data_IF_679554290775
#
_entry.id   IF_679554290775
#
_cell.length_a   1.000
_cell.length_b   1.000
_cell.length_c   1.000
_cell.angle_alpha   90.00
_cell.angle_beta   90.00
_cell.angle_gamma   90.00
#
_symmetry.space_group_name_H-M   'P 1'
#
loop_
_entity.id
_entity.type
_entity.pdbx_description
1 polymer ?
#
# COMPACT_ATOMS: atom_id res chain seq x y z
N UNK A 1 -7.20 18.26 75.02
CA UNK A 1 -6.42 17.03 74.27
C UNK A 1 -7.27 16.50 73.33
N UNK A 2 -7.61 17.06 72.51
CA UNK A 2 -7.87 17.02 71.08
C UNK A 2 -7.17 16.70 70.50
N UNK A 3 -6.27 15.37 69.86
CA UNK A 3 -5.79 15.27 68.63
C UNK A 3 -6.76 14.73 67.83
N UNK A 4 -6.95 16.00 66.48
CA UNK A 4 -7.61 15.88 65.64
C UNK A 4 -7.01 14.83 64.97
N UNK A 5 -7.60 13.87 64.99
CA UNK A 5 -7.95 13.19 63.71
C UNK A 5 -8.02 13.31 62.10
N UNK A 6 -7.10 14.30 61.85
CA UNK A 6 -7.02 14.58 60.66
C UNK A 6 -7.36 13.59 59.86
N UNK A 7 -8.23 12.82 59.34
CA UNK A 7 -8.99 11.93 58.79
C UNK A 7 -8.65 12.42 57.39
N UNK A 8 -7.55 12.67 56.59
CA UNK A 8 -7.14 12.31 55.32
C UNK A 8 -7.90 11.76 54.91
N UNK A 9 -9.19 12.06 54.64
CA UNK A 9 -10.16 11.89 53.34
C UNK A 9 -9.12 11.88 52.12
N UNK A 10 -8.21 10.52 51.52
CA UNK A 10 -7.70 10.89 50.16
C UNK A 10 -8.75 10.38 49.84
N UNK A 11 -9.60 11.14 49.00
CA UNK A 11 -10.45 10.72 48.18
C UNK A 11 -9.33 10.34 46.78
N UNK A 12 -9.70 9.24 47.21
CA UNK A 12 -8.91 8.54 45.50
C UNK A 12 -9.65 8.93 45.07
N UNK A 13 -10.01 9.81 44.17
CA UNK A 13 -10.21 10.07 42.82
C UNK A 13 -9.83 9.35 42.32
N UNK A 14 -10.21 7.88 42.14
CA UNK A 14 -10.55 6.53 40.95
C UNK A 14 -10.72 7.64 39.66
N UNK A 15 -10.05 8.43 39.18
CA UNK A 15 -10.00 8.77 37.97
C UNK A 15 -10.37 7.86 37.37
N UNK A 16 -11.07 7.38 36.81
CA UNK A 16 -11.37 6.15 36.02
C UNK A 16 -11.00 6.73 34.51
N UNK A 17 -9.52 6.60 34.60
CA UNK A 17 -9.30 7.11 33.43
C UNK A 17 -9.88 5.91 32.27
N UNK A 18 -10.98 6.44 31.88
CA UNK A 18 -11.72 5.83 30.63
C UNK A 18 -10.43 5.63 29.61
N UNK A 19 -9.35 4.27 29.70
CA UNK A 19 -9.37 3.86 28.23
C UNK A 19 -10.41 4.06 27.22
N UNK A 20 -10.40 4.87 26.57
CA UNK A 20 -10.96 4.97 25.24
C UNK A 20 -9.89 4.31 24.73
N UNK A 21 -10.02 3.17 24.61
CA UNK A 21 -9.66 2.06 23.47
C UNK A 21 -10.23 2.65 22.43
N UNK A 22 -9.28 3.32 21.32
CA UNK A 22 -9.78 4.18 20.15
C UNK A 22 -10.52 2.57 19.39
N UNK A 23 -11.78 3.13 19.75
CA UNK A 23 -12.38 2.10 18.59
C UNK A 23 -12.33 2.10 16.80
N UNK A 24 -12.26 0.88 16.30
CA UNK A 24 -11.74 0.87 15.01
C UNK A 24 -13.00 1.25 14.25
N UNK A 25 -12.28 2.00 13.21
CA UNK A 25 -12.12 2.82 12.10
C UNK A 25 -13.43 1.85 10.98
N UNK A 26 -12.12 0.70 10.71
CA UNK A 26 -12.73 -0.34 9.63
C UNK A 26 -13.77 -0.54 9.32
N UNK A 27 -14.28 -0.39 8.17
CA UNK A 27 -15.88 -0.68 7.91
C UNK A 27 -16.19 -2.06 7.80
N UNK A 28 -17.67 -2.68 8.03
CA UNK A 28 -18.23 -3.93 7.87
C UNK A 28 -17.60 -4.79 6.93
N UNK A 29 -16.92 -3.74 5.48
CA UNK A 29 -16.93 -4.74 4.62
C UNK A 29 -15.15 -5.27 4.74
N UNK A 30 -14.71 -5.36 6.19
CA UNK A 30 -13.21 -4.84 6.19
C UNK A 30 -13.02 -6.30 6.77
N UNK A 31 -12.29 -7.24 6.71
CA UNK A 31 -12.26 -8.76 7.34
C UNK A 31 -10.62 -9.12 7.53
N UNK A 32 -10.15 -9.31 7.99
CA UNK A 32 -8.68 -10.26 8.25
C UNK A 32 -8.36 -11.80 8.22
N UNK A 33 -7.91 -11.95 7.89
CA UNK A 33 -7.18 -13.76 7.99
C UNK A 33 -5.31 -13.68 8.61
N UNK A 34 -5.26 -14.70 8.65
CA UNK A 34 -3.64 -14.91 8.54
C UNK A 34 -3.03 -16.09 7.56
N UNK A 35 -1.95 -15.95 6.75
CA UNK A 35 -1.78 -16.94 6.12
C UNK A 35 0.07 -17.53 6.17
N UNK A 36 0.31 -18.33 6.23
CA UNK A 36 1.50 -18.93 6.15
C UNK A 36 2.27 -17.88 4.88
N UNK A 37 3.55 -17.82 4.83
CA UNK A 37 4.21 -17.00 4.41
C UNK A 37 5.56 -17.82 3.51
N UNK A 38 6.23 -19.21 2.84
CA UNK A 38 6.94 -19.95 3.40
C UNK A 38 8.47 -19.16 2.86
N UNK A 39 7.25 -18.13 1.70
CA UNK A 39 8.85 -17.37 1.37
C UNK A 39 9.72 -16.64 1.88
N UNK A 40 9.21 -16.20 3.04
CA UNK A 40 9.34 -15.15 3.83
C UNK A 40 9.61 -15.98 5.64
N UNK A 41 9.45 -17.35 5.79
CA UNK A 41 9.55 -18.10 6.49
C UNK A 41 8.56 -17.02 8.04
N UNK A 42 7.62 -16.67 8.03
CA UNK A 42 6.62 -15.84 8.75
C UNK A 42 4.90 -16.64 8.23
N UNK A 43 4.16 -16.05 9.32
CA UNK A 43 2.84 -15.69 8.87
C UNK A 43 2.79 -14.14 8.71
N UNK A 44 1.84 -13.56 7.96
CA UNK A 44 1.28 -12.44 7.41
C UNK A 44 -0.25 -12.53 7.43
N UNK A 45 -0.79 -11.38 8.48
CA UNK A 45 -1.77 -11.39 8.46
C UNK A 45 -2.26 -10.54 7.03
N UNK A 46 -3.29 -10.69 6.54
CA UNK A 46 -4.28 -10.02 5.52
C UNK A 46 -5.27 -9.30 5.75
N UNK A 47 -5.57 -8.08 4.92
CA UNK A 47 -6.84 -7.47 5.48
C UNK A 47 -7.35 -7.74 4.11
N UNK A 48 -9.07 -8.06 4.20
CA UNK A 48 -9.32 -7.82 2.66
C UNK A 48 -10.81 -6.96 2.94
N UNK A 49 -11.03 -6.20 1.79
CA UNK A 49 -12.05 -5.11 1.85
C UNK A 49 -12.95 -5.55 0.39
N UNK A 50 -14.04 -6.28 0.83
CA UNK A 50 -14.96 -6.56 -0.37
C UNK A 50 -16.45 -5.37 -0.63
N UNK A 51 -16.30 -4.94 -2.02
CA UNK A 51 -17.56 -4.14 -2.29
C UNK A 51 -18.27 -4.40 -1.66
N UNK A 52 -19.26 -3.35 -1.14
CA UNK A 52 -21.27 -3.34 -0.73
C UNK A 52 -21.61 -4.35 -0.92
N UNK A 53 -21.81 -4.61 -2.48
CA UNK A 53 -22.62 -5.68 -2.78
C UNK A 53 -22.33 -6.89 -3.03
N UNK A 54 -20.98 -7.21 -2.82
CA UNK A 54 -20.42 -8.27 -3.07
C UNK A 54 -21.48 -9.50 -2.86
N UNK A 55 -22.04 -9.67 -1.52
CA UNK A 55 -23.25 -10.52 -0.81
C UNK A 55 -23.95 -10.92 -2.14
N UNK A 56 -24.47 -9.93 -2.06
CA UNK A 56 -26.08 -9.81 -2.96
C UNK A 56 -25.49 -10.38 -4.74
N UNK A 57 -24.33 -10.00 -4.82
CA UNK A 57 -23.89 -10.09 -6.59
C UNK A 57 -23.05 -11.68 -6.96
N UNK A 58 -23.34 -11.55 -7.88
CA UNK A 58 -22.35 -12.95 -8.17
C UNK A 58 -21.35 -12.52 -9.56
N UNK A 59 -21.18 -11.33 -9.84
CA UNK A 59 -20.21 -10.69 -10.36
C UNK A 59 -18.94 -11.15 -9.73
N UNK A 60 -17.76 -11.04 -11.04
CA UNK A 60 -16.86 -11.42 -10.18
C UNK A 60 -15.60 -9.68 -10.59
N UNK A 61 -14.42 -9.55 -9.93
CA UNK A 61 -14.29 -8.56 -9.44
C UNK A 61 -12.43 -8.32 -9.83
N UNK A 62 -12.02 -7.22 -9.89
CA UNK A 62 -10.63 -6.82 -9.97
C UNK A 62 -9.80 -7.24 -8.77
N UNK A 63 -8.67 -6.99 -8.60
CA UNK A 63 -8.28 -6.87 -7.25
C UNK A 63 -7.09 -6.14 -7.30
N UNK A 64 -6.73 -5.39 -6.35
CA UNK A 64 -5.75 -4.45 -5.63
C UNK A 64 -5.09 -5.43 -4.73
N UNK A 65 -3.61 -5.31 -4.73
CA UNK A 65 -3.02 -5.95 -3.72
C UNK A 65 -2.38 -4.46 -2.99
N UNK A 66 -2.41 -4.45 -1.91
CA UNK A 66 -1.84 -3.10 -1.32
C UNK A 66 -1.06 -3.49 -0.13
N UNK A 67 0.18 -2.87 -0.39
CA UNK A 67 0.77 -2.55 0.89
C UNK A 67 0.83 -2.16 2.34
N UNK A 68 1.68 -2.55 3.56
CA UNK A 68 1.22 -1.58 4.78
C UNK A 68 -0.23 -1.46 5.19
N UNK A 69 -0.66 -2.63 4.66
CA UNK A 69 -2.09 -3.17 5.62
C UNK A 69 -2.61 -2.36 6.78
N UNK A 70 -1.65 -2.13 8.06
CA UNK A 70 -1.48 -2.13 9.04
C UNK A 70 -2.34 -0.29 9.11
N UNK A 71 -2.10 0.88 7.93
CA UNK A 71 -2.69 1.97 7.41
C UNK A 71 -3.61 2.07 6.91
N UNK A 72 -4.27 1.16 5.83
CA UNK A 72 -4.86 1.38 4.99
C UNK A 72 -6.76 1.61 5.33
N UNK A 73 -7.08 0.76 6.63
CA UNK A 73 -8.69 0.69 6.80
C UNK A 73 -8.85 0.72 8.02
N UNK A 74 -7.74 1.14 9.12
CA UNK A 74 -8.48 1.33 10.39
C UNK A 74 -7.26 2.21 11.19
N UNK A 75 -7.70 3.26 11.87
CA UNK A 75 -6.93 4.49 12.02
C UNK A 75 -6.28 3.39 13.94
N UNK A 76 -7.16 2.93 14.28
CA UNK A 76 -6.18 1.97 15.40
C UNK A 76 -5.06 1.24 15.05
N UNK A 77 -4.96 0.97 13.84
CA UNK A 77 -3.90 0.29 13.32
C UNK A 77 -2.71 0.92 13.21
N UNK A 78 -3.09 2.22 12.37
CA UNK A 78 -2.38 2.93 11.53
C UNK A 78 -1.16 4.04 12.80
N UNK A 79 0.49 3.76 11.91
CA UNK A 79 1.04 4.68 12.67
C UNK A 79 1.37 6.03 12.77
N UNK A 80 1.09 6.56 11.20
CA UNK A 80 1.06 7.92 10.96
C UNK A 80 -0.43 8.37 10.48
N UNK A 81 -1.20 7.65 10.56
CA UNK A 81 -2.65 7.95 10.06
C UNK A 81 -3.21 7.21 8.84
N UNK A 82 -4.40 6.93 9.23
CA UNK A 82 -4.95 5.89 8.60
C UNK A 82 -5.43 6.42 6.55
N UNK A 83 -5.30 5.87 5.54
CA UNK A 83 -5.82 5.97 4.20
C UNK A 83 -7.00 5.91 4.38
N UNK A 84 -7.83 5.93 4.82
CA UNK A 84 -9.79 5.39 4.36
C UNK A 84 -10.13 4.91 3.11
N UNK A 85 -8.76 3.56 3.07
CA UNK A 85 -9.56 2.99 2.22
C UNK A 85 -10.79 2.32 1.43
N UNK A 86 -11.55 1.68 2.76
CA UNK A 86 -13.02 1.28 2.74
C UNK A 86 -13.78 2.79 2.52
N UNK A 87 -13.36 3.54 3.31
CA UNK A 87 -14.69 4.28 3.14
C UNK A 87 -14.74 5.14 2.36
N UNK A 88 -13.94 5.57 1.46
CA UNK A 88 -13.42 6.08 0.09
C UNK A 88 -13.95 5.57 -1.47
N UNK A 89 -13.81 3.97 -1.20
CA UNK A 89 -14.28 2.94 -1.98
C UNK A 89 -15.81 2.80 -1.96
N UNK A 90 -16.36 3.19 -0.69
CA UNK A 90 -17.92 2.72 -0.20
C UNK A 90 -18.16 3.83 -0.64
N UNK A 91 -17.52 4.78 -0.51
CA UNK A 91 -18.04 6.30 -1.21
C UNK A 91 -18.46 6.27 -2.54
N UNK A 92 -17.38 5.96 -3.52
CA UNK A 92 -17.38 5.87 -4.42
C UNK A 92 -18.31 4.55 -5.47
N UNK A 93 -18.89 3.58 -4.40
CA UNK A 93 -19.30 2.23 -4.59
C UNK A 93 -18.29 1.63 -5.88
N UNK A 94 -17.37 1.52 -5.02
CA UNK A 94 -16.30 0.93 -6.37
C UNK A 94 -16.52 -0.57 -6.25
N UNK A 95 -16.52 -0.93 -7.14
CA UNK A 95 -16.30 -2.56 -7.80
C UNK A 95 -15.46 -3.00 -7.81
N UNK A 96 -14.27 -3.26 -6.63
CA UNK A 96 -13.22 -4.19 -6.76
C UNK A 96 -12.81 -4.70 -5.48
N UNK A 97 -12.13 -5.79 -5.22
CA UNK A 97 -11.70 -5.98 -3.68
C UNK A 97 -10.16 -5.54 -3.54
N UNK A 98 -10.53 -5.63 -2.38
CA UNK A 98 -8.24 -4.85 -1.95
C UNK A 98 -8.22 -6.09 -1.05
N UNK A 99 -7.35 -5.93 -1.38
CA UNK A 99 -6.24 -7.36 -0.12
C UNK A 99 -4.79 -6.40 0.28
N UNK A 100 -5.04 -5.66 1.15
CA UNK A 100 -3.78 -5.28 2.27
C UNK A 100 -2.83 -6.70 2.99
N UNK A 101 -1.62 -5.66 2.90
CA UNK A 101 -0.50 -7.14 3.34
C UNK A 101 -0.14 -6.17 4.38
N UNK A 102 0.07 -6.27 5.59
CA UNK A 102 0.98 -6.21 6.65
C UNK A 102 2.13 -6.58 6.06
N UNK A 103 2.83 -5.38 6.68
CA UNK A 103 4.35 -5.50 6.78
C UNK A 103 5.00 -6.12 8.11
N UNK A 104 6.32 -6.59 7.99
CA UNK A 104 6.32 -7.83 9.23
C UNK A 104 7.33 -6.54 10.50
N UNK A 105 6.81 -5.06 10.34
CA UNK A 105 7.55 -4.04 11.35
C UNK A 105 9.21 -3.92 11.19
N UNK A 106 9.91 -4.47 11.94
CA UNK A 106 10.97 -4.38 11.93
C UNK A 106 11.88 -4.63 10.50
N UNK A 107 10.79 -5.66 9.71
CA UNK A 107 11.40 -6.65 8.49
C UNK A 107 11.06 -5.77 7.08
N UNK A 108 9.99 -4.37 7.61
CA UNK A 108 9.09 -3.90 6.54
C UNK A 108 10.11 -3.29 5.36
N UNK A 109 11.55 -3.01 5.66
CA UNK A 109 12.60 -2.55 4.98
C UNK A 109 13.23 -3.44 4.24
N UNK A 110 13.50 -4.99 4.85
CA UNK A 110 13.87 -5.99 4.12
C UNK A 110 12.76 -6.89 2.96
N UNK A 111 11.71 -6.77 3.25
CA UNK A 111 10.65 -7.07 2.60
C UNK A 111 10.30 -6.15 1.37
N UNK A 112 10.55 -4.58 1.75
CA UNK A 112 10.13 -4.03 0.60
C UNK A 112 11.20 -3.42 0.00
N UNK A 113 12.38 -3.53 -0.03
CA UNK A 113 13.60 -3.15 -1.03
C UNK A 113 13.96 -4.36 -1.93
N UNK A 114 13.69 -4.11 -3.02
CA UNK A 114 14.41 -5.01 -4.42
C UNK A 114 16.01 -5.57 -4.24
N UNK A 115 16.78 -4.53 -3.65
CA UNK A 115 17.73 -5.19 -3.49
C UNK A 115 18.86 -4.35 -2.37
N UNK A 116 19.73 -5.25 -1.79
CA UNK A 116 20.97 -4.92 -0.43
C UNK A 116 20.94 -3.29 -0.58
N UNK A 117 20.35 -2.55 0.51
CA UNK A 117 21.46 -1.47 0.42
C UNK A 117 22.84 -1.82 1.29
N UNK A 118 23.77 -0.97 1.01
CA UNK A 118 25.00 -1.01 1.93
C UNK A 118 24.68 -0.63 3.45
N UNK A 119 24.32 0.79 3.00
CA UNK A 119 23.51 1.63 4.28
C UNK A 119 22.28 0.82 5.46
N UNK A 120 21.64 0.42 4.43
CA UNK A 120 20.26 0.52 5.26
C UNK A 120 19.63 -1.36 5.68
N UNK A 121 20.22 -2.37 4.64
CA UNK A 121 20.19 -3.72 4.63
C UNK A 121 19.05 -3.35 3.26
N UNK A 122 17.72 -4.33 4.03
CA UNK A 122 17.03 -5.01 2.52
C UNK A 122 17.22 -6.18 1.56
N UNK A 123 16.71 -6.56 1.09
CA UNK A 123 16.73 -7.02 -0.42
C UNK A 123 16.17 -8.44 -0.67
N UNK A 124 14.80 -8.47 -0.18
CA UNK A 124 13.91 -9.30 0.07
C UNK A 124 13.10 -9.48 -0.72
N UNK A 125 12.35 -8.28 -1.75
CA UNK A 125 11.65 -7.87 -2.34
C UNK A 125 10.99 -8.87 -3.20
N UNK A 126 11.87 -9.74 -3.63
CA UNK A 126 11.53 -11.08 -4.66
C UNK A 126 10.64 -12.35 -3.64
N UNK A 127 11.67 -12.00 -2.63
CA UNK A 127 11.08 -13.20 -1.74
C UNK A 127 9.70 -13.00 -0.96
N UNK A 128 9.36 -11.12 -1.01
CA UNK A 128 7.88 -10.67 -0.51
C UNK A 128 6.84 -11.23 -1.76
N UNK A 129 7.55 -11.02 -2.65
CA UNK A 129 7.12 -10.79 -4.27
C UNK A 129 6.05 -12.05 -4.40
N UNK A 130 6.99 -12.88 -4.26
CA UNK A 130 7.31 -14.67 -4.25
C UNK A 130 5.74 -14.95 -3.67
N UNK A 131 5.97 -14.45 -2.70
CA UNK A 131 4.83 -15.05 -1.59
C UNK A 131 3.38 -14.28 -2.00
N UNK A 132 3.51 -13.15 -2.51
CA UNK A 132 2.08 -12.30 -3.37
C UNK A 132 1.71 -13.45 -3.93
N UNK A 133 2.63 -13.84 -5.29
CA UNK A 133 1.92 -14.60 -6.59
C UNK A 133 2.09 -15.89 -6.64
N UNK A 134 2.89 -16.53 -5.91
CA UNK A 134 2.70 -17.81 -5.56
C UNK A 134 1.60 -18.17 -4.41
N UNK A 135 1.55 -17.57 -2.84
CA UNK A 135 0.93 -17.86 -2.00
C UNK A 135 -0.70 -17.52 -2.18
N UNK A 136 -0.47 -16.20 -2.01
CA UNK A 136 -1.58 -15.16 -1.61
C UNK A 136 -2.65 -14.89 -2.80
N UNK A 137 -2.15 -14.66 -3.40
CA UNK A 137 -2.84 -14.76 -4.84
C UNK A 137 -3.92 -16.07 -5.34
N UNK A 138 -3.21 -17.21 -5.46
CA UNK A 138 -3.95 -18.20 -5.51
C UNK A 138 -4.75 -18.17 -4.38
N UNK A 139 -4.90 -17.92 -3.47
CA UNK A 139 -5.33 -18.22 -2.42
C UNK A 139 -6.93 -17.39 -2.01
N UNK A 140 -6.58 -16.17 -2.38
CA UNK A 140 -7.41 -15.30 -2.88
C UNK A 140 -8.48 -15.87 -4.55
N UNK A 141 -7.71 -16.22 -5.17
CA UNK A 141 -8.69 -16.07 -6.47
C UNK A 141 -9.65 -17.64 -6.17
N UNK A 142 -8.92 -18.56 -5.11
CA UNK A 142 -9.51 -19.37 -4.84
C UNK A 142 -10.95 -18.96 -4.06
N UNK A 143 -10.98 -18.09 -3.10
CA UNK A 143 -11.46 -18.06 -2.05
C UNK A 143 -12.83 -16.67 -2.35
N UNK A 144 -11.96 -16.12 -3.04
CA UNK A 144 -13.09 -14.53 -4.07
C UNK A 144 -13.69 -14.65 -5.19
N UNK A 145 -14.40 -14.18 -6.22
CA UNK A 145 -14.91 -14.08 -6.81
C UNK A 145 -13.91 -12.98 -7.50
N UNK A 146 -12.92 -13.30 -8.26
CA UNK A 146 -11.64 -12.52 -9.14
C UNK A 146 -12.08 -12.66 -10.12
N UNK A 147 -11.54 -11.56 -10.91
CA UNK A 147 -11.07 -11.65 -12.38
C UNK A 147 -9.51 -11.51 -12.38
N UNK A 148 -8.84 -12.96 -12.50
CA UNK A 148 -7.37 -13.17 -11.85
C UNK A 148 -6.95 -12.89 -13.03
N UNK A 149 -7.15 -12.22 -14.51
CA UNK A 149 -6.03 -11.91 -15.24
C UNK A 149 -5.49 -11.05 -14.90
N UNK A 150 -3.94 -10.95 -15.89
CA UNK A 150 -3.15 -9.57 -15.37
C UNK A 150 -3.62 -7.75 -15.45
N UNK A 151 -4.93 -7.79 -16.65
CA UNK A 151 -5.65 -6.48 -16.57
C UNK A 151 -6.58 -5.96 -15.34
N UNK A 152 -6.04 -7.29 -14.47
CA UNK A 152 -7.46 -6.98 -13.53
C UNK A 152 -7.02 -7.15 -12.35
N UNK A 153 -5.67 -7.33 -11.76
CA UNK A 153 -5.10 -7.39 -11.02
C UNK A 153 -3.71 -5.93 -10.87
N UNK A 154 -3.90 -5.09 -9.73
CA UNK A 154 -3.14 -3.86 -9.59
C UNK A 154 -2.34 -4.76 -8.49
N UNK A 155 -1.23 -3.84 -8.25
CA UNK A 155 -0.14 -3.84 -7.17
C UNK A 155 0.07 -2.23 -6.22
N UNK A 156 -0.29 -1.77 -5.08
CA UNK A 156 -0.31 -0.46 -5.10
C UNK A 156 0.54 -0.09 -3.30
N UNK A 157 1.23 0.53 -3.58
CA UNK A 157 1.42 1.24 -2.17
C UNK A 157 2.49 2.34 -1.97
N UNK A 158 2.97 3.17 -1.08
CA UNK A 158 3.75 4.39 -0.86
C UNK A 158 5.09 4.02 -0.19
N UNK A 159 5.95 4.98 -0.70
CA UNK A 159 6.98 4.66 -0.29
C UNK A 159 8.09 3.62 -0.56
N UNK A 160 8.38 2.90 0.26
CA UNK A 160 9.12 1.48 0.09
C UNK A 160 8.19 0.31 -0.51
N UNK A 161 6.86 0.56 -0.14
CA UNK A 161 5.49 0.29 -0.95
C UNK A 161 5.89 0.84 -2.08
N UNK A 162 5.69 2.16 -2.68
CA UNK A 162 5.75 2.18 -3.78
C UNK A 162 6.89 1.89 -4.81
N UNK A 163 8.14 1.87 -4.14
CA UNK A 163 9.19 1.19 -4.94
C UNK A 163 8.56 -0.36 -5.00
N UNK A 164 8.36 -0.98 -3.77
CA UNK A 164 7.97 -2.81 -4.36
C UNK A 164 6.87 -2.72 -5.30
N UNK A 165 5.87 -1.81 -5.52
CA UNK A 165 4.97 -2.17 -6.62
C UNK A 165 5.27 -1.69 -7.48
N UNK A 166 6.12 -0.77 -8.15
CA UNK A 166 7.30 -0.71 -9.10
C UNK A 166 7.69 -1.65 -9.92
N UNK A 167 8.60 -2.38 -8.55
CA UNK A 167 9.38 -3.55 -9.45
C UNK A 167 8.57 -4.70 -9.34
N UNK A 168 7.46 -4.91 -8.48
CA UNK A 168 6.86 -5.87 -8.62
C UNK A 168 6.11 -6.15 -10.43
N UNK A 169 5.91 -4.81 -10.83
CA UNK A 169 5.32 -4.72 -12.34
C UNK A 169 6.32 -5.34 -13.61
N UNK A 170 7.79 -5.18 -12.94
CA UNK A 170 8.81 -5.46 -14.14
C UNK A 170 9.55 -7.09 -13.59
N UNK A 171 9.19 -7.10 -12.15
CA UNK A 171 9.36 -9.18 -12.16
C UNK A 171 8.32 -9.86 -12.52
N UNK A 172 7.07 -9.47 -12.12
CA UNK A 172 6.09 -10.14 -12.81
C UNK A 172 4.94 -9.38 -13.90
N UNK A 173 5.62 -9.07 -14.83
CA UNK A 173 4.45 -8.84 -15.93
C UNK A 173 3.73 -9.26 -16.50
N UNK A 174 3.66 -10.74 -16.22
CA UNK A 174 2.35 -11.18 -16.60
C UNK A 174 1.43 -11.54 -15.44
N UNK A 175 1.61 -10.80 -14.30
CA UNK A 175 0.50 -10.92 -13.15
C UNK A 175 0.28 -9.43 -12.98
N UNK A 176 0.86 -8.17 -12.72
CA UNK A 176 0.61 -7.41 -12.76
C UNK A 176 0.18 -6.04 -13.92
N UNK A 177 -1.28 -5.92 -13.65
CA UNK A 177 -0.73 -5.41 -15.42
C UNK A 177 -1.59 -3.38 -14.89
N UNK A 178 -1.41 -3.25 -13.53
CA UNK A 178 -1.68 -1.98 -13.25
C UNK A 178 -0.71 -1.45 -11.77
N UNK A 179 -0.60 -0.59 -11.93
CA UNK A 179 0.39 -0.07 -10.62
C UNK A 179 0.36 1.20 -10.02
N UNK A 180 -0.19 1.57 -8.35
CA UNK A 180 -0.33 2.52 -8.29
C UNK A 180 0.75 2.95 -7.25
N UNK A 181 1.48 3.94 -7.26
CA UNK A 181 3.17 4.62 -7.31
C UNK A 181 2.72 5.72 -6.48
N UNK A 182 2.98 5.82 -5.13
CA UNK A 182 3.09 6.59 -4.34
C UNK A 182 4.20 7.22 -3.45
N UNK A 183 4.98 8.65 -3.81
CA UNK A 183 5.86 8.94 -3.36
C UNK A 183 7.08 7.52 -3.37
N UNK A 184 7.21 7.02 -4.28
CA UNK A 184 8.54 5.37 -4.26
C UNK A 184 9.97 6.13 -3.87
N UNK A 185 10.25 5.18 -3.14
CA UNK A 185 11.44 5.45 -2.22
C UNK A 185 12.48 5.03 -3.02
N UNK A 186 12.50 5.69 -4.62
CA UNK A 186 13.54 5.01 -5.53
C UNK A 186 15.15 5.11 -5.00
N UNK A 187 15.44 6.17 -4.39
CA UNK A 187 16.74 6.46 -4.02
C UNK A 187 17.26 5.36 -2.89
N UNK A 188 16.43 4.47 -2.55
CA UNK A 188 17.35 3.32 -1.68
C UNK A 188 18.45 2.42 -2.63
N UNK A 189 17.24 2.16 -3.71
CA UNK A 189 17.86 1.26 -5.06
C UNK A 189 17.93 2.24 -6.24
N UNK A 190 18.13 3.18 -6.12
CA UNK A 190 17.95 4.26 -7.20
C UNK A 190 18.78 3.58 -8.72
N UNK A 191 20.18 3.00 -8.83
CA UNK A 191 20.85 2.92 -9.62
C UNK A 191 20.21 1.32 -9.94
N UNK A 192 20.42 0.66 -9.22
CA UNK A 192 19.87 -0.79 -9.99
C UNK A 192 18.32 -0.84 -10.12
N UNK A 193 17.02 -0.18 -9.98
CA UNK A 193 15.49 -0.06 -10.32
C UNK A 193 15.86 0.81 -11.77
N UNK A 194 16.39 1.78 -11.94
CA UNK A 194 16.74 2.68 -12.84
C UNK A 194 17.05 1.52 -14.17
N UNK A 195 18.42 0.95 -13.90
CA UNK A 195 19.13 -0.05 -14.91
C UNK A 195 18.31 -1.27 -14.96
N UNK A 196 17.18 -0.79 -14.54
CA UNK A 196 16.50 -2.88 -14.36
C UNK A 196 15.44 -2.27 -15.47
N UNK A 197 14.91 -1.05 -15.15
CA UNK A 197 13.51 -0.20 -16.29
C UNK A 197 13.87 -0.04 -17.76
N UNK A 198 15.39 0.52 -17.99
CA UNK A 198 16.17 -0.04 -18.79
C UNK A 198 16.47 -0.94 -19.43
N UNK A 199 16.84 -2.17 -18.97
CA UNK A 199 17.16 -2.95 -19.64
C UNK A 199 15.64 -3.59 -20.02
N UNK A 200 14.63 -3.00 -18.93
CA UNK A 200 12.84 -4.11 -19.20
C UNK A 200 12.83 -3.76 -20.99
N UNK A 201 11.86 -4.61 -21.07
CA UNK A 201 10.88 -5.03 -22.04
C UNK A 201 9.54 -3.66 -22.41
N UNK A 202 9.59 -3.35 -23.45
CA UNK A 202 8.34 -2.85 -23.32
C UNK A 202 6.95 -3.42 -22.73
N UNK A 203 6.06 -3.02 -21.91
CA UNK A 203 5.46 -3.65 -21.50
C UNK A 203 4.10 -2.46 -21.52
N UNK A 204 2.86 -3.39 -21.16
CA UNK A 204 1.51 -2.23 -21.05
C UNK A 204 0.96 -2.18 -20.15
N UNK A 205 1.76 -2.04 -18.80
CA UNK A 205 1.26 -1.77 -17.89
C UNK A 205 0.70 -0.59 -17.29
N UNK A 206 -0.61 -0.39 -16.60
CA UNK A 206 -0.58 0.98 -16.51
C UNK A 206 -0.28 1.72 -15.15
N UNK A 207 0.26 2.69 -15.61
CA UNK A 207 0.69 3.65 -14.05
C UNK A 207 0.17 4.77 -13.32
N UNK A 208 -0.15 4.49 -12.11
CA UNK A 208 -0.52 5.80 -11.93
C UNK A 208 0.60 6.22 -10.98
N UNK A 209 1.60 7.46 -10.69
CA UNK A 209 2.35 8.03 -10.10
C UNK A 209 1.95 9.38 -9.12
N UNK A 210 2.16 9.66 -8.05
CA UNK A 210 2.27 10.60 -7.34
C UNK A 210 3.44 10.49 -6.90
N UNK A 211 3.46 12.07 -6.06
CA UNK A 211 4.33 12.27 -5.09
C UNK A 211 4.33 13.79 -4.52
N UNK A 212 4.53 14.28 -3.89
CA UNK A 212 4.82 15.91 -3.32
C UNK A 212 5.93 16.48 -3.64
N UNK A 213 5.92 18.06 -3.93
CA UNK A 213 6.93 18.72 -4.46
C UNK A 213 7.94 18.79 -2.72
N UNK A 214 7.15 18.62 -1.54
CA UNK A 214 8.23 19.00 -0.39
C UNK A 214 8.37 17.52 0.19
N UNK A 215 8.57 16.10 -0.37
CA UNK A 215 9.17 15.57 0.54
C UNK A 215 10.46 15.09 0.83
N UNK A 216 11.42 15.67 1.34
CA UNK A 216 12.75 15.81 1.63
C UNK A 216 13.01 17.23 1.43
N UNK A 217 14.54 17.13 1.94
CA UNK A 217 15.26 18.51 1.95
C UNK A 217 15.66 19.34 0.28
N UNK A 218 15.52 18.17 -0.40
CA UNK A 218 15.98 18.36 -2.15
C UNK A 218 14.69 17.50 -3.05
N UNK A 219 14.88 18.14 -4.78
CA UNK A 219 14.30 17.61 -5.37
C UNK A 219 13.98 16.33 -5.40
N UNK A 220 15.26 15.41 -4.91
CA UNK A 220 15.01 13.78 -5.63
C UNK A 220 13.93 13.02 -5.87
N UNK A 221 13.10 12.94 -5.07
CA UNK A 221 11.95 12.49 -5.07
C UNK A 221 10.98 13.12 -6.37
N UNK A 222 10.63 14.28 -6.35
CA UNK A 222 10.66 14.74 -7.51
C UNK A 222 11.03 14.62 -9.35
N UNK A 223 12.38 14.51 -9.21
CA UNK A 223 13.64 14.52 -10.10
C UNK A 223 13.64 12.92 -10.24
N UNK A 224 13.54 11.91 -9.54
CA UNK A 224 13.73 10.58 -10.16
C UNK A 224 12.14 9.75 -10.44
N UNK A 225 10.80 10.85 -10.13
CA UNK A 225 9.95 10.20 -10.83
C UNK A 225 9.97 10.59 -11.98
N UNK A 226 10.49 12.03 -12.16
CA UNK A 226 10.36 12.42 -13.47
C UNK A 226 10.99 11.22 -14.80
N UNK A 227 12.38 11.63 -13.90
CA UNK A 227 13.70 10.19 -14.69
C UNK A 227 12.94 9.54 -15.73
N UNK A 228 12.12 8.65 -14.15
CA UNK A 228 11.29 6.82 -14.28
C UNK A 228 10.36 7.18 -15.17
N UNK A 229 9.54 7.74 -15.31
CA UNK A 229 8.51 8.06 -16.42
C UNK A 229 9.57 8.53 -18.03
N UNK A 230 10.01 9.29 -17.51
CA UNK A 230 10.88 9.33 -19.12
C UNK A 230 11.00 8.21 -19.19
N UNK A 231 11.86 7.02 -18.69
CA UNK A 231 12.46 5.94 -19.20
C UNK A 231 11.29 5.28 -19.65
N UNK A 232 10.04 5.00 -18.73
CA UNK A 232 9.40 4.15 -19.31
C UNK A 232 8.56 4.53 -20.16
N UNK A 233 8.37 6.04 -21.09
CA UNK A 233 7.77 6.60 -22.04
C UNK A 233 8.58 6.52 -23.42
N UNK A 234 10.17 6.56 -23.10
CA UNK A 234 10.27 6.16 -24.39
C UNK A 234 10.62 4.78 -24.94
N UNK A 235 10.03 3.64 -24.23
CA UNK A 235 9.59 2.24 -24.61
C UNK A 235 8.16 2.34 -25.36
N UNK A 236 7.42 3.51 -25.12
CA UNK A 236 5.86 3.00 -25.38
C UNK A 236 5.88 3.94 -25.94
N UNK A 237 4.09 3.45 -27.41
CA UNK A 237 4.16 4.33 -27.92
C UNK A 237 2.92 5.18 -27.46
N UNK A 238 3.01 6.76 -27.90
CA UNK A 238 2.44 7.73 -27.36
C UNK A 238 0.90 7.47 -27.55
N UNK A 239 0.46 7.04 -28.13
CA UNK A 239 -0.86 6.29 -28.72
C UNK A 239 -1.78 5.75 -27.25
N UNK A 240 -1.17 5.08 -26.67
CA UNK A 240 -1.33 4.78 -25.53
C UNK A 240 -1.52 5.72 -24.14
N UNK A 241 -2.61 5.76 -23.31
CA UNK A 241 -2.34 6.76 -22.38
C UNK A 241 -2.52 5.65 -21.34
N UNK A 242 -1.19 5.24 -20.89
CA UNK A 242 -0.81 4.41 -19.80
C UNK A 242 -0.30 4.90 -18.50
N UNK A 243 -0.19 6.37 -18.60
CA UNK A 243 0.60 6.78 -17.04
C UNK A 243 0.09 7.88 -17.26
N UNK A 244 -0.07 8.29 -15.89
CA UNK A 244 -0.66 9.27 -15.07
C UNK A 244 0.63 9.41 -13.82
N UNK A 245 0.55 11.01 -14.22
CA UNK A 245 1.78 11.63 -13.22
C UNK A 245 1.22 12.59 -12.26
N UNK A 246 1.08 12.49 -11.08
CA UNK A 246 0.54 14.09 -10.09
C UNK A 246 1.75 14.30 -9.28
N UNK A 247 2.59 15.78 -9.31
CA UNK A 247 2.91 16.17 -8.28
C UNK A 247 2.15 17.05 -7.75
N UNK A 248 2.17 17.16 -6.77
CA UNK A 248 1.23 17.65 -5.33
C UNK A 248 2.28 18.58 -4.52
N UNK A 249 1.85 19.67 -5.27
CA UNK A 249 2.47 21.31 -4.81
C UNK A 249 1.75 21.39 -3.45
N UNK A 250 3.16 21.48 -2.55
CA UNK A 250 3.12 21.54 -1.15
C UNK A 250 2.80 20.19 -0.46
N UNK A 251 2.90 19.34 -1.10
CA UNK A 251 2.67 17.83 -0.21
C UNK A 251 3.93 17.37 -0.37
N UNK A 252 3.95 16.69 1.37
CA UNK A 252 4.84 15.52 2.31
C UNK A 252 4.66 14.18 2.10
N UNK A 253 6.02 13.61 2.57
CA UNK A 253 6.16 12.15 2.17
C UNK A 253 5.16 11.75 3.79
N UNK A 254 3.61 11.66 3.54
CA UNK A 254 3.04 11.06 4.56
C UNK A 254 1.45 10.89 3.84
N UNK A 255 0.90 10.23 5.09
CA UNK A 255 -0.39 9.26 4.72
C UNK A 255 -1.54 10.18 3.98
N UNK A 256 -1.16 11.27 4.54
CA UNK A 256 -2.05 12.81 4.14
C UNK A 256 -2.29 12.56 2.89
N UNK A 257 -1.15 13.17 2.26
CA UNK A 257 -1.01 13.24 0.81
C UNK A 257 -1.64 12.03 -0.27
N UNK A 258 -0.93 10.69 0.42
CA UNK A 258 -1.67 9.17 -0.12
C UNK A 258 -3.02 8.96 -0.25
N UNK A 259 -3.70 9.29 1.10
CA UNK A 259 -4.72 9.28 1.36
C UNK A 259 -5.52 10.23 0.10
N UNK A 260 -5.18 11.24 -0.16
CA UNK A 260 -6.34 12.28 -1.03
C UNK A 260 -5.75 12.02 -2.35
N UNK A 261 -4.75 11.26 -2.82
CA UNK A 261 -4.27 11.17 -4.07
C UNK A 261 -5.08 9.63 -4.19
N UNK A 262 -5.47 8.85 -3.00
CA UNK A 262 -6.04 7.45 -3.67
C UNK A 262 -7.40 7.37 -4.33
N UNK A 263 -8.57 8.34 -4.21
CA UNK A 263 -9.31 8.41 -5.31
C UNK A 263 -8.69 8.29 -6.51
N UNK A 264 -8.29 9.51 -6.80
CA UNK A 264 -7.51 9.89 -7.84
C UNK A 264 -6.83 8.70 -9.03
N UNK A 265 -6.21 7.76 -8.01
CA UNK A 265 -6.19 6.69 -8.37
C UNK A 265 -6.54 5.88 -8.81
N UNK A 266 -7.86 5.11 -8.18
CA UNK A 266 -8.62 4.37 -8.59
C UNK A 266 -9.49 4.69 -9.86
N UNK A 267 -9.63 6.14 -9.83
CA UNK A 267 -10.84 6.63 -10.94
C UNK A 267 -9.47 6.00 -12.15
N UNK A 268 -8.55 6.58 -11.84
CA UNK A 268 -7.29 6.85 -13.49
C UNK A 268 -6.90 4.84 -13.70
N UNK A 269 -7.14 4.38 -12.52
CA UNK A 269 -6.91 2.90 -12.74
C UNK A 269 -7.85 2.49 -13.53
N UNK A 270 -8.66 2.64 -13.03
CA UNK A 270 -10.65 2.67 -13.87
C UNK A 270 -11.14 1.31 -13.43
N UNK A 271 -11.52 2.00 -11.79
CA UNK A 271 -12.12 1.25 -10.97
C UNK A 271 -13.61 2.33 -10.02
#
# INVERSE_FOLDING_TARGET
MIQQLKLILIILLFATVKNFAQQSTASKQVSTFTIEAPQLKTAKKIWVYLPKNYLSSKKKYSVIYMHDAQNLFDAKTSYSGEWNVDEKLDSLNAQVIVIGIEHGNDKRLEELTPYKNAKYGGGKATDYLEFIVKTLKPRIDKTYRTKSEKKNTTIMGSSLGGLTSFYATLKYPEVFGKAGIFSPAFWINRKEIFELEEKNKKQKTKYYFLCGDKEGDDDSMVSDLNKMEYLINTKRCYCLNLNEKKIVKGGQHNEKLWRDGFVKAILWLGY
#
